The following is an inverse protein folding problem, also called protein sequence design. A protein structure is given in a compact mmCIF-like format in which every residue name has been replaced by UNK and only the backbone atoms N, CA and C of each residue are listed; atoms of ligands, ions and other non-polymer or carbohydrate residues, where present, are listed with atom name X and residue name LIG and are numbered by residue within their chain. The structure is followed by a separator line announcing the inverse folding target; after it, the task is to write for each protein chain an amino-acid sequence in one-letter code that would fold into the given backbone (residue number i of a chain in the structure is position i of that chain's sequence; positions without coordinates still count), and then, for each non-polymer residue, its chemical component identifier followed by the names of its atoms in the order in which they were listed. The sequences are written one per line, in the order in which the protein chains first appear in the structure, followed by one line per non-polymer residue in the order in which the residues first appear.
data_IF_654509699696
#
_entry.id   IF_654509699696
#
_cell.length_a   1.000
_cell.length_b   1.000
_cell.length_c   1.000
_cell.angle_alpha   90.00
_cell.angle_beta   90.00
_cell.angle_gamma   90.00
#
_symmetry.space_group_name_H-M   'P 1'
#
loop_
_entity.id
_entity.type
_entity.pdbx_description
1 polymer ?
#
# COMPACT_ATOMS: atom_id res chain seq x y z
N UNK A 1 65.57 60.04 81.48
CA UNK A 1 67.10 60.61 81.94
C UNK A 1 67.87 60.45 79.68
N UNK A 2 67.10 61.89 78.85
CA UNK A 2 68.33 62.75 78.79
C UNK A 2 69.63 61.98 78.54
N UNK A 3 70.68 62.14 76.91
CA UNK A 3 71.62 61.93 76.09
C UNK A 3 70.74 61.70 75.38
N UNK A 4 71.14 61.67 74.09
CA UNK A 4 71.61 62.98 73.24
C UNK A 4 70.72 63.63 72.27
N UNK A 5 70.24 65.10 72.86
CA UNK A 5 69.98 66.16 72.05
C UNK A 5 71.32 66.80 72.52
N UNK A 6 71.50 67.76 71.76
CA UNK A 6 72.90 68.69 71.54
C UNK A 6 73.84 68.78 72.06
N UNK A 7 75.02 67.95 71.22
CA UNK A 7 76.26 68.65 71.60
C UNK A 7 76.96 68.72 69.41
N UNK A 8 76.66 69.42 69.17
CA UNK A 8 77.24 70.08 67.30
C UNK A 8 75.99 70.51 67.22
N UNK A 9 75.77 71.96 68.41
CA UNK A 9 76.47 73.41 68.03
C UNK A 9 77.60 73.53 68.56
N UNK A 10 78.35 74.18 67.80
CA UNK A 10 79.85 74.62 68.40
C UNK A 10 80.85 73.97 67.38
N UNK A 11 80.33 74.32 66.00
CA UNK A 11 81.54 74.93 65.15
C UNK A 11 80.44 76.24 65.23
N UNK A 12 81.37 77.02 65.92
CA UNK A 12 82.49 77.99 65.60
C UNK A 12 81.63 79.13 64.50
N UNK A 13 80.41 79.83 64.61
CA UNK A 13 81.51 81.00 65.03
C UNK A 13 82.44 81.89 64.23
N UNK A 14 81.85 82.15 63.32
CA UNK A 14 82.07 83.52 62.15
C UNK A 14 81.21 83.47 61.23
N UNK A 15 80.20 85.11 61.16
CA UNK A 15 81.14 86.12 61.79
C UNK A 15 79.55 86.78 62.38
N UNK A 16 79.52 87.17 63.09
CA UNK A 16 79.00 88.00 64.03
C UNK A 16 78.98 89.41 63.29
N UNK A 17 78.21 90.33 62.68
CA UNK A 17 78.56 91.98 62.30
C UNK A 17 77.79 91.83 61.10
N UNK A 18 77.00 91.90 60.98
CA UNK A 18 75.87 93.73 60.44
C UNK A 18 74.27 93.71 60.33
N UNK A 19 74.01 93.66 61.56
CA UNK A 19 72.42 94.54 61.45
C UNK A 19 72.62 95.62 61.53
N UNK A 20 72.18 96.17 59.99
CA UNK A 20 72.26 97.42 60.20
C UNK A 20 71.01 97.83 59.06
N UNK A 21 69.92 98.01 60.08
CA UNK A 21 68.37 98.59 60.29
C UNK A 21 68.44 99.11 58.36
N UNK A 22 67.88 98.62 57.70
CA UNK A 22 67.36 98.72 56.59
C UNK A 22 65.66 99.49 57.04
N UNK A 23 65.59 100.47 56.06
CA UNK A 23 64.00 101.21 56.03
C UNK A 23 62.75 100.16 55.85
N UNK A 24 61.85 100.01 56.13
CA UNK A 24 60.67 99.62 55.41
C UNK A 24 60.25 99.57 53.67
N UNK A 25 60.60 98.35 53.20
CA UNK A 25 60.04 97.82 51.93
C UNK A 25 58.78 98.18 51.92
N UNK A 26 57.92 99.59 51.41
CA UNK A 26 57.18 99.44 51.12
C UNK A 26 56.87 99.12 49.14
N UNK A 27 57.04 98.61 48.85
CA UNK A 27 57.16 98.04 47.54
C UNK A 27 55.25 96.99 47.63
N UNK A 28 55.03 96.80 46.55
CA UNK A 28 53.73 96.05 46.25
C UNK A 28 54.61 94.46 45.38
N UNK A 29 54.56 93.36 46.38
CA UNK A 29 54.92 92.25 45.79
C UNK A 29 53.65 92.18 44.78
N UNK A 30 54.19 92.07 43.44
CA UNK A 30 53.34 91.54 42.35
C UNK A 30 53.58 89.93 42.80
N UNK A 31 52.68 89.41 43.30
CA UNK A 31 52.75 88.18 43.57
C UNK A 31 51.87 87.71 42.00
N UNK A 32 52.97 87.51 41.11
CA UNK A 32 51.84 86.57 39.80
C UNK A 32 51.25 85.24 40.80
N UNK A 33 50.39 85.75 40.81
CA UNK A 33 49.17 84.35 41.20
C UNK A 33 49.65 83.75 40.72
N UNK A 34 50.52 82.41 41.53
CA UNK A 34 50.56 81.08 41.31
C UNK A 34 49.07 80.43 41.21
N UNK A 35 48.75 80.65 39.65
CA UNK A 35 47.84 79.87 38.63
C UNK A 35 47.55 78.81 39.81
N UNK A 36 47.09 78.80 40.87
CA UNK A 36 46.68 77.77 41.78
C UNK A 36 46.14 76.46 40.01
N UNK A 37 46.93 75.86 40.30
CA UNK A 37 46.86 75.05 38.99
C UNK A 37 45.38 73.88 39.04
N UNK A 38 44.44 74.49 38.33
CA UNK A 38 42.80 74.85 38.74
C UNK A 38 42.55 73.11 38.07
N UNK A 39 42.30 72.80 39.95
CA UNK A 39 41.58 71.00 39.48
C UNK A 39 40.92 70.89 38.04
N UNK A 40 41.45 69.58 37.22
CA UNK A 40 40.49 69.67 36.13
C UNK A 40 39.68 69.29 36.30
N UNK A 41 38.02 70.43 35.59
CA UNK A 41 37.21 70.38 35.87
C UNK A 41 36.13 69.67 34.74
N UNK A 42 36.99 68.95 33.97
CA UNK A 42 36.62 68.36 32.58
C UNK A 42 35.81 67.18 33.40
N UNK A 43 34.64 66.98 32.65
CA UNK A 43 34.27 65.70 33.02
C UNK A 43 32.98 64.80 32.21
N UNK A 44 32.68 63.44 32.39
CA UNK A 44 32.19 62.67 31.69
C UNK A 44 31.34 62.06 31.94
N UNK A 45 30.12 61.23 31.42
CA UNK A 45 29.02 60.54 32.08
C UNK A 45 28.54 60.07 30.77
N UNK A 46 29.02 58.64 30.46
CA UNK A 46 28.13 57.57 29.78
C UNK A 46 27.40 57.34 29.93
N UNK A 47 25.85 57.08 29.25
CA UNK A 47 24.68 56.44 29.78
C UNK A 47 24.85 54.80 30.48
N UNK A 48 25.94 54.40 29.90
CA UNK A 48 26.18 53.14 30.67
C UNK A 48 27.60 52.66 30.64
N UNK A 49 27.93 51.96 31.92
CA UNK A 49 29.42 51.60 32.17
C UNK A 49 29.39 50.35 31.41
N UNK A 50 28.57 49.84 31.69
CA UNK A 50 28.53 47.84 31.02
C UNK A 50 27.32 47.65 30.05
N UNK A 51 27.60 46.98 29.27
CA UNK A 51 26.66 46.52 28.09
C UNK A 51 27.20 45.16 27.09
N UNK A 52 25.86 44.59 27.23
CA UNK A 52 26.41 43.31 26.48
C UNK A 52 25.03 43.30 25.12
N UNK A 53 25.61 42.96 24.09
CA UNK A 53 25.18 42.79 22.76
C UNK A 53 25.33 41.55 22.11
N UNK A 54 25.04 40.71 20.83
CA UNK A 54 25.16 40.22 20.45
C UNK A 54 26.08 40.80 18.77
N UNK A 55 27.25 39.22 18.55
CA UNK A 55 27.85 39.80 17.38
C UNK A 55 26.99 40.10 16.02
N UNK A 56 27.38 41.71 15.42
CA UNK A 56 26.67 41.97 14.58
C UNK A 56 25.96 43.25 14.85
N UNK A 57 25.41 43.56 16.16
CA UNK A 57 25.07 44.61 16.83
C UNK A 57 26.09 45.96 16.91
N UNK A 58 25.00 46.78 16.56
CA UNK A 58 25.85 48.53 16.88
C UNK A 58 25.35 48.64 18.13
N UNK A 59 26.87 49.01 19.09
CA UNK A 59 26.81 49.85 20.15
C UNK A 59 26.17 50.99 20.10
N UNK A 60 25.11 51.62 21.28
CA UNK A 60 25.05 53.20 21.83
C UNK A 60 25.46 53.86 22.77
N UNK A 61 26.84 54.29 23.03
CA UNK A 61 27.23 55.39 24.30
C UNK A 61 27.04 56.17 23.89
N UNK A 62 25.81 57.01 24.76
CA UNK A 62 25.86 57.98 24.37
C UNK A 62 26.89 59.39 25.41
N UNK A 63 27.76 59.84 25.57
CA UNK A 63 28.02 60.75 26.53
C UNK A 63 27.85 61.96 26.80
N UNK A 64 27.72 61.96 28.07
CA UNK A 64 27.13 63.80 28.38
C UNK A 64 28.10 64.33 29.43
N UNK A 65 28.12 66.03 29.48
CA UNK A 65 29.21 66.43 30.55
C UNK A 65 28.21 67.69 31.37
N UNK A 66 28.45 67.75 32.79
CA UNK A 66 27.81 69.07 33.47
C UNK A 66 28.59 69.80 33.05
N UNK A 67 29.59 70.08 32.29
CA UNK A 67 30.60 71.24 32.40
C UNK A 67 30.55 71.68 30.73
N UNK A 68 30.46 72.57 30.22
CA UNK A 68 30.02 73.15 29.17
C UNK A 68 31.31 73.60 28.42
N UNK A 69 31.35 73.26 27.06
CA UNK A 69 32.87 73.19 26.71
C UNK A 69 33.57 72.23 26.64
N UNK A 70 33.32 71.19 27.16
CA UNK A 70 33.70 69.46 27.42
C UNK A 70 33.89 68.84 26.11
N UNK A 71 34.71 68.37 25.39
CA UNK A 71 34.93 67.62 24.18
C UNK A 71 35.59 66.46 24.80
N UNK A 72 34.73 65.05 23.99
CA UNK A 72 35.42 63.61 24.61
C UNK A 72 36.19 63.00 23.06
N UNK A 73 37.11 62.47 23.36
CA UNK A 73 37.82 61.38 22.90
C UNK A 73 37.87 60.15 23.54
N UNK A 74 37.89 58.77 22.73
CA UNK A 74 38.17 57.34 22.70
C UNK A 74 39.20 56.44 22.40
N UNK A 75 39.91 55.87 22.94
CA UNK A 75 40.69 55.22 23.06
C UNK A 75 40.04 53.44 23.23
N UNK A 76 40.29 52.37 22.44
CA UNK A 76 40.08 51.19 22.79
C UNK A 76 41.17 49.72 23.19
N UNK A 77 40.45 48.91 24.12
CA UNK A 77 40.81 47.57 24.07
C UNK A 77 39.91 46.46 23.93
N UNK A 78 40.35 45.95 22.92
CA UNK A 78 39.37 44.41 22.94
C UNK A 78 40.36 43.34 22.62
N UNK A 79 39.36 42.28 23.13
CA UNK A 79 39.62 41.02 22.98
C UNK A 79 38.82 39.98 22.49
N UNK A 80 39.55 39.03 20.99
CA UNK A 80 38.34 38.20 20.47
C UNK A 80 36.81 38.96 19.74
N UNK A 81 37.15 40.38 19.65
CA UNK A 81 36.39 41.24 18.92
C UNK A 81 36.76 42.09 17.95
N UNK A 82 36.12 42.14 16.69
CA UNK A 82 36.73 43.24 15.77
C UNK A 82 35.06 44.15 15.50
N UNK A 83 35.81 45.70 14.74
CA UNK A 83 34.99 46.44 14.63
C UNK A 83 35.26 48.32 15.87
N UNK A 84 35.88 47.77 16.91
CA UNK A 84 36.10 49.11 17.53
C UNK A 84 37.43 49.79 17.00
N UNK A 85 36.78 51.09 16.76
CA UNK A 85 37.82 51.97 16.77
C UNK A 85 38.23 52.82 17.70
N UNK A 86 39.14 53.80 17.71
CA UNK A 86 39.10 54.80 18.43
C UNK A 86 38.44 56.25 17.90
N UNK A 87 38.22 57.37 18.70
CA UNK A 87 37.48 58.39 17.63
C UNK A 87 37.34 59.24 18.86
N UNK A 88 36.65 60.83 18.06
CA UNK A 88 35.79 61.40 19.18
C UNK A 88 34.35 61.74 18.66
N UNK A 89 33.62 62.58 19.90
CA UNK A 89 32.10 63.09 19.64
C UNK A 89 31.53 62.86 20.94
N UNK A 90 30.20 62.87 20.86
CA UNK A 90 28.85 62.87 21.89
C UNK A 90 28.56 61.43 22.00
N UNK A 91 29.03 60.53 21.02
CA UNK A 91 28.37 59.10 20.80
C UNK A 91 29.49 58.39 20.21
N UNK A 92 29.36 56.77 20.79
CA UNK A 92 30.03 55.66 20.24
C UNK A 92 29.04 54.71 19.68
N UNK A 93 29.24 54.60 18.22
CA UNK A 93 28.12 54.06 17.08
C UNK A 93 28.49 53.20 16.77
N UNK A 94 29.07 52.28 16.80
CA UNK A 94 30.17 50.93 16.28
C UNK A 94 29.47 49.67 15.97
N UNK A 95 29.66 48.80 14.77
CA UNK A 95 29.20 47.50 14.74
C UNK A 95 30.33 46.93 15.69
N UNK A 96 30.55 45.97 16.26
CA UNK A 96 31.03 44.63 16.91
C UNK A 96 30.55 43.31 16.69
N UNK A 97 31.97 42.96 16.18
CA UNK A 97 31.73 41.05 15.76
C UNK A 97 32.15 40.37 16.35
N UNK A 98 32.38 39.12 17.23
CA UNK A 98 33.08 38.37 18.48
C UNK A 98 33.53 37.37 16.81
N UNK A 99 34.36 37.06 17.20
CA UNK A 99 35.24 36.21 16.31
C UNK A 99 35.97 35.22 17.16
N UNK A 100 34.65 34.74 18.16
CA UNK A 100 35.38 33.47 19.36
C UNK A 100 33.42 32.53 19.45
N UNK A 101 33.70 31.32 20.02
CA UNK A 101 33.12 30.82 20.62
C UNK A 101 32.54 30.98 22.10
N UNK A 102 33.09 32.20 22.73
CA UNK A 102 33.05 32.76 23.62
C UNK A 102 33.00 34.17 23.68
N UNK A 103 32.54 34.81 24.73
CA UNK A 103 32.42 36.42 24.78
C UNK A 103 33.54 37.16 25.14
N UNK A 104 33.28 38.23 23.90
CA UNK A 104 34.38 39.02 23.50
C UNK A 104 34.40 40.15 24.64
N UNK A 105 35.34 40.70 24.55
CA UNK A 105 34.92 42.24 25.14
C UNK A 105 35.92 42.95 24.51
N UNK A 106 35.25 45.00 24.46
CA UNK A 106 35.70 46.24 24.01
C UNK A 106 35.66 46.59 25.30
N UNK A 107 36.50 47.17 26.26
CA UNK A 107 37.35 48.19 26.80
C UNK A 107 37.34 49.73 26.02
N UNK A 108 35.93 50.78 26.45
CA UNK A 108 36.72 52.09 25.63
C UNK A 108 37.33 53.17 26.81
N UNK A 109 37.95 53.61 26.36
CA UNK A 109 38.54 54.80 27.54
C UNK A 109 38.25 55.97 27.41
N UNK A 110 37.14 56.72 27.55
CA UNK A 110 36.74 57.69 27.46
C UNK A 110 37.56 59.22 27.94
N UNK A 111 38.34 60.09 27.45
CA UNK A 111 38.68 61.44 27.96
C UNK A 111 38.03 62.38 27.71
N UNK A 112 37.62 62.93 28.57
CA UNK A 112 36.61 64.23 29.06
C UNK A 112 38.42 65.30 28.57
N UNK A 113 38.03 66.01 27.48
CA UNK A 113 38.92 67.76 27.62
C UNK A 113 38.22 68.89 27.71
N UNK A 114 38.54 69.61 28.49
CA UNK A 114 38.08 71.03 28.48
C UNK A 114 39.32 72.30 28.40
N UNK A 115 39.22 72.82 26.96
CA UNK A 115 40.54 73.96 26.59
C UNK A 115 41.95 73.17 26.67
N UNK A 116 42.88 73.21 27.65
CA UNK A 116 44.33 72.32 27.60
C UNK A 116 43.86 71.23 28.97
N UNK A 117 43.02 71.28 29.51
CA UNK A 117 42.94 70.12 30.43
C UNK A 117 42.47 68.61 30.27
N UNK A 118 43.03 68.04 30.80
CA UNK A 118 42.35 66.40 30.46
C UNK A 118 41.73 65.88 31.65
N UNK A 119 40.22 66.00 31.76
CA UNK A 119 39.95 65.17 33.05
C UNK A 119 40.10 63.73 32.84
N UNK A 120 39.41 63.09 34.36
CA UNK A 120 39.79 61.81 34.60
C UNK A 120 39.03 61.02 33.18
N UNK A 121 39.44 59.93 32.68
CA UNK A 121 38.89 58.83 31.96
C UNK A 121 37.63 58.38 32.56
N UNK A 122 36.47 57.63 31.97
CA UNK A 122 35.71 57.32 32.14
C UNK A 122 35.82 55.66 31.12
N UNK A 123 35.80 54.23 31.79
CA UNK A 123 35.87 53.31 30.98
C UNK A 123 34.40 52.89 30.73
N UNK A 124 34.16 52.17 29.59
CA UNK A 124 32.47 51.52 29.15
C UNK A 124 32.98 50.16 28.87
N UNK A 125 33.02 49.11 29.41
CA UNK A 125 32.78 47.41 28.82
C UNK A 125 32.17 47.29 28.28
N UNK A 126 31.94 46.89 27.04
CA UNK A 126 30.87 46.28 25.82
C UNK A 126 31.29 44.71 25.98
N UNK A 127 30.63 44.06 26.35
CA UNK A 127 30.21 42.23 26.30
C UNK A 127 29.69 41.61 24.80
N UNK A 128 31.02 41.35 23.87
CA UNK A 128 30.03 40.84 22.98
C UNK A 128 29.64 39.39 22.69
N UNK A 129 28.60 38.94 23.17
CA UNK A 129 28.15 37.76 23.20
C UNK A 129 28.20 36.75 21.26
N UNK A 130 28.67 35.54 21.32
CA UNK A 130 29.06 35.14 19.82
C UNK A 130 27.66 34.77 19.46
N UNK A 131 27.34 34.51 18.35
CA UNK A 131 26.35 33.24 17.68
C UNK A 131 26.73 32.12 17.26
N UNK A 132 25.70 31.52 17.19
CA UNK A 132 26.09 30.18 16.45
C UNK A 132 24.72 29.38 15.69
N UNK A 133 25.19 28.86 14.33
CA UNK A 133 24.79 28.36 13.72
C UNK A 133 24.21 27.11 13.43
N UNK A 134 23.09 26.43 13.05
CA UNK A 134 22.27 25.57 13.13
C UNK A 134 23.67 24.21 11.95
N UNK A 135 23.79 23.09 12.55
CA UNK A 135 23.84 22.16 11.60
C UNK A 135 23.37 21.54 11.01
N UNK A 136 23.69 21.48 9.50
CA UNK A 136 22.59 20.48 8.82
C UNK A 136 21.77 19.41 9.49
N UNK A 137 20.52 19.78 9.72
CA UNK A 137 19.00 18.99 9.92
C UNK A 137 18.52 18.09 9.00
N UNK A 138 17.75 16.89 9.19
CA UNK A 138 16.69 16.87 8.27
C UNK A 138 16.10 15.22 9.02
N UNK A 139 15.13 15.29 8.44
CA UNK A 139 13.99 14.59 8.72
C UNK A 139 13.28 13.51 7.80
N UNK A 140 12.41 12.50 7.75
CA UNK A 140 11.91 11.62 6.92
C UNK A 140 10.89 11.37 6.99
N UNK A 141 9.47 11.97 6.52
CA UNK A 141 7.96 11.52 6.51
C UNK A 141 7.56 11.17 5.55
N UNK A 142 6.25 10.15 6.12
CA UNK A 142 5.99 9.75 4.74
C UNK A 142 4.86 10.64 4.52
N UNK A 143 4.53 10.54 3.55
CA UNK A 143 3.12 11.56 2.96
C UNK A 143 1.84 10.23 3.35
N UNK A 144 0.92 11.62 4.41
CA UNK A 144 -0.01 10.63 4.80
C UNK A 144 -1.96 10.67 4.80
N UNK A 145 -1.59 11.88 3.12
CA UNK A 145 -2.80 12.16 3.05
C UNK A 145 -3.27 11.99 1.77
N UNK A 146 -3.05 10.22 1.14
CA UNK A 146 -3.23 9.38 -0.20
C UNK A 146 -4.34 9.27 0.34
N UNK A 147 -5.18 8.95 -0.98
CA UNK A 147 -6.90 8.30 -0.86
C UNK A 147 -6.18 6.99 -0.03
N UNK A 148 -7.86 6.58 0.62
CA UNK A 148 -7.98 5.17 0.94
C UNK A 148 -7.34 4.00 -0.03
N UNK A 149 -6.69 3.07 0.60
CA UNK A 149 -5.55 2.03 -0.07
C UNK A 149 -4.36 2.62 -0.75
N UNK A 150 -4.01 3.83 -0.70
CA UNK A 150 -2.92 4.10 -0.87
C UNK A 150 -1.46 4.44 -0.13
N UNK A 151 -0.85 3.89 -0.17
CA UNK A 151 0.67 3.88 0.53
C UNK A 151 1.71 4.93 0.06
N UNK A 152 1.66 6.11 0.57
CA UNK A 152 2.66 7.37 0.58
C UNK A 152 3.96 7.12 0.35
N UNK A 153 4.89 8.16 -0.36
CA UNK A 153 6.41 7.73 -0.52
C UNK A 153 6.69 8.63 0.71
N UNK A 154 8.01 8.21 1.66
CA UNK A 154 9.23 8.87 2.04
C UNK A 154 9.74 9.71 1.52
N UNK A 155 9.83 10.86 2.38
CA UNK A 155 10.32 12.36 1.67
C UNK A 155 11.38 12.59 2.70
N UNK A 156 12.61 13.24 2.35
CA UNK A 156 13.28 13.49 3.32
C UNK A 156 12.89 15.64 3.28
N UNK A 157 12.81 16.18 4.47
CA UNK A 157 13.19 17.62 4.43
C UNK A 157 14.55 17.58 5.20
N UNK A 158 15.06 18.31 4.69
CA UNK A 158 16.23 18.97 4.76
C UNK A 158 16.70 20.46 5.31
N UNK A 159 16.67 21.06 6.38
CA UNK A 159 17.44 22.32 6.55
C UNK A 159 19.00 22.48 6.76
N UNK A 160 19.20 22.84 5.59
CA UNK A 160 20.69 23.35 5.50
C UNK A 160 21.64 23.87 6.84
N UNK A 161 22.46 23.75 6.84
CA UNK A 161 23.51 24.44 8.12
C UNK A 161 23.25 25.87 8.04
N UNK A 162 23.23 26.58 8.73
CA UNK A 162 23.56 28.15 8.79
C UNK A 162 22.29 28.74 8.76
N UNK A 163 21.00 27.95 8.31
CA UNK A 163 19.48 28.57 8.07
C UNK A 163 19.33 29.32 9.26
N UNK A 164 19.43 28.76 10.82
CA UNK A 164 19.04 29.41 11.60
C UNK A 164 20.45 29.93 12.65
N UNK A 165 20.24 30.93 13.33
CA UNK A 165 21.31 31.90 13.68
C UNK A 165 21.02 32.03 15.33
N UNK A 166 21.33 31.70 16.76
CA UNK A 166 21.16 31.97 17.98
C UNK A 166 22.43 32.01 18.62
N UNK A 167 21.88 32.14 19.86
CA UNK A 167 22.99 32.21 21.04
C UNK A 167 23.84 31.04 21.81
N UNK A 168 23.28 29.84 20.95
CA UNK A 168 24.27 28.85 21.49
C UNK A 168 23.69 27.58 20.30
N UNK A 169 24.89 26.99 19.69
CA UNK A 169 24.77 26.23 18.72
C UNK A 169 23.46 24.58 19.41
N UNK A 170 23.01 24.68 20.34
CA UNK A 170 21.78 24.13 20.91
C UNK A 170 20.52 24.63 19.97
N UNK A 171 20.83 25.93 20.63
CA UNK A 171 19.41 26.55 20.29
C UNK A 171 19.35 26.84 18.86
N UNK A 172 20.14 26.91 18.02
CA UNK A 172 19.98 26.75 16.47
C UNK A 172 19.89 25.47 15.91
N UNK A 173 20.49 24.58 16.53
CA UNK A 173 20.07 23.07 16.41
C UNK A 173 18.08 23.06 16.63
N UNK A 174 17.53 22.92 17.69
CA UNK A 174 17.00 22.75 18.35
C UNK A 174 15.80 23.93 17.17
N UNK A 175 16.46 25.53 16.85
CA UNK A 175 15.59 25.52 15.88
C UNK A 175 15.21 25.58 14.19
N UNK A 176 16.70 25.10 13.84
CA UNK A 176 16.62 23.99 12.69
C UNK A 176 15.27 22.30 12.84
N UNK A 177 15.12 21.64 14.33
CA UNK A 177 14.63 20.68 14.90
C UNK A 177 13.33 21.02 14.95
N UNK A 178 12.99 22.37 15.47
CA UNK A 178 11.31 22.60 15.56
C UNK A 178 10.83 22.77 14.22
N UNK A 179 11.85 23.60 12.96
CA UNK A 179 11.18 23.63 12.06
C UNK A 179 11.05 22.38 10.52
N UNK A 180 12.37 21.42 11.09
CA UNK A 180 11.60 20.01 10.73
C UNK A 180 10.29 19.41 11.37
N UNK A 181 10.11 19.39 12.44
CA UNK A 181 8.77 18.82 13.23
C UNK A 181 7.79 19.69 12.68
N UNK A 182 7.81 20.97 12.42
CA UNK A 182 6.57 21.49 11.91
C UNK A 182 6.13 21.75 10.36
N UNK A 183 7.04 21.52 9.18
CA UNK A 183 6.76 21.65 8.45
C UNK A 183 7.04 20.51 7.66
N UNK A 184 7.80 19.06 8.09
CA UNK A 184 8.48 18.08 7.60
C UNK A 184 7.10 17.22 6.78
N UNK A 185 5.95 16.87 7.81
CA UNK A 185 4.57 16.55 6.75
C UNK A 185 4.18 17.15 6.18
N UNK A 186 4.09 18.63 5.83
CA UNK A 186 3.75 19.36 5.12
C UNK A 186 4.43 19.32 4.05
N UNK A 187 5.67 19.30 3.63
CA UNK A 187 6.44 19.06 2.34
C UNK A 187 6.13 17.60 2.18
N UNK A 188 5.97 16.58 3.11
CA UNK A 188 6.01 15.49 2.38
C UNK A 188 4.57 15.07 1.68
N UNK A 189 3.77 15.31 2.17
CA UNK A 189 2.34 15.85 2.03
C UNK A 189 2.19 16.32 0.33
N UNK A 190 3.24 17.52 0.11
CA UNK A 190 3.11 18.26 -1.12
C UNK A 190 3.89 17.41 -2.13
N UNK A 191 4.91 17.03 -2.13
CA UNK A 191 6.31 16.80 -2.89
C UNK A 191 6.30 15.17 -2.89
N UNK A 192 5.42 14.40 -1.84
CA UNK A 192 5.09 12.84 -2.05
C UNK A 192 4.38 11.97 -2.88
N UNK A 193 4.77 11.40 -3.35
CA UNK A 193 3.61 10.21 -4.15
C UNK A 193 2.43 9.40 -3.57
N UNK A 194 1.52 8.88 -3.75
CA UNK A 194 0.59 7.85 -3.86
C UNK A 194 0.71 6.74 -4.80
N UNK A 195 1.06 5.60 -3.84
CA UNK A 195 1.04 4.51 -4.51
C UNK A 195 0.25 3.69 -4.25
N UNK A 196 -0.74 2.64 -5.56
CA UNK A 196 -2.08 2.17 -4.94
C UNK A 196 -1.85 0.87 -5.77
N UNK A 197 -2.08 -0.06 -5.01
CA UNK A 197 -2.51 -1.72 -5.58
C UNK A 197 -3.79 -2.17 -6.26
N UNK A 198 -3.72 -3.08 -7.27
CA UNK A 198 -5.14 -3.76 -7.68
C UNK A 198 -5.73 -4.59 -6.41
N UNK A 199 -7.00 -4.46 -6.38
CA UNK A 199 -8.08 -5.83 -5.71
C UNK A 199 -7.38 -6.42 -6.24
N UNK A 200 -8.70 -7.84 -6.11
CA UNK A 200 -8.82 -8.94 -7.18
C UNK A 200 -9.42 -8.56 -7.98
N UNK A 201 -9.23 -8.64 -9.25
CA UNK A 201 -9.66 -8.94 -10.52
C UNK A 201 -9.97 -10.24 -10.97
N UNK A 202 -11.15 -10.50 -11.77
CA UNK A 202 -11.45 -11.83 -11.91
C UNK A 202 -12.32 -11.76 -13.09
N UNK A 203 -12.40 -12.74 -14.69
CA UNK A 203 -12.75 -13.04 -15.55
C UNK A 203 -13.15 -14.35 -15.72
N UNK A 204 -14.85 -14.93 -15.90
CA UNK A 204 -15.32 -16.04 -16.41
C UNK A 204 -14.88 -16.17 -17.80
N UNK A 205 -14.53 -17.23 -18.29
CA UNK A 205 -13.69 -17.34 -20.05
C UNK A 205 -14.11 -18.27 -20.12
N UNK A 206 -15.11 -18.90 -21.12
CA UNK A 206 -15.68 -20.15 -21.72
C UNK A 206 -14.66 -20.59 -22.69
N UNK A 207 -14.02 -21.86 -22.60
CA UNK A 207 -13.46 -22.63 -23.54
C UNK A 207 -13.80 -22.62 -25.15
N UNK A 208 -13.28 -22.08 -25.94
CA UNK A 208 -14.12 -21.87 -27.21
C UNK A 208 -13.23 -22.74 -28.63
N UNK A 209 -12.46 -23.96 -27.85
CA UNK A 209 -11.26 -24.11 -28.88
C UNK A 209 -12.30 -25.65 -29.00
N UNK A 210 -13.33 -25.93 -28.59
CA UNK A 210 -13.98 -27.25 -28.32
C UNK A 210 -14.44 -27.87 -29.82
N UNK A 211 -13.72 -29.37 -30.09
CA UNK A 211 -14.34 -29.94 -31.69
C UNK A 211 -15.52 -30.30 -31.27
N UNK A 212 -15.93 -30.47 -32.73
CA UNK A 212 -17.58 -30.85 -33.37
C UNK A 212 -18.55 -31.22 -32.48
N UNK A 213 -19.73 -30.85 -31.74
CA UNK A 213 -20.56 -31.48 -30.72
C UNK A 213 -19.91 -31.85 -29.19
N UNK A 214 -18.89 -30.71 -28.94
CA UNK A 214 -18.16 -30.35 -27.78
C UNK A 214 -19.35 -29.02 -26.83
N UNK A 215 -19.81 -29.45 -25.69
CA UNK A 215 -20.25 -28.62 -24.55
C UNK A 215 -18.80 -28.00 -23.95
N UNK A 216 -18.54 -26.45 -24.39
CA UNK A 216 -17.50 -26.12 -23.40
C UNK A 216 -17.91 -25.70 -21.88
N UNK A 217 -17.04 -25.70 -21.26
CA UNK A 217 -16.63 -25.53 -19.33
C UNK A 217 -16.78 -23.88 -19.58
N UNK A 218 -16.83 -23.72 -18.21
CA UNK A 218 -16.13 -21.73 -18.18
C UNK A 218 -15.05 -21.97 -16.79
N UNK A 219 -14.04 -21.58 -17.07
CA UNK A 219 -13.59 -21.14 -16.10
C UNK A 219 -12.71 -19.57 -15.12
N UNK A 220 -12.54 -19.64 -14.40
CA UNK A 220 -12.91 -18.17 -13.86
C UNK A 220 -10.60 -18.08 -13.60
N UNK A 221 -10.60 -16.64 -14.12
CA UNK A 221 -9.00 -16.20 -13.81
C UNK A 221 -8.85 -14.89 -14.05
N UNK A 222 -8.42 -15.35 -12.32
CA UNK A 222 -8.17 -14.14 -11.72
C UNK A 222 -6.69 -13.37 -11.47
N UNK A 223 -6.48 -12.14 -11.53
CA UNK A 223 -5.61 -11.05 -10.80
C UNK A 223 -5.40 -11.03 -9.34
N UNK A 224 -4.40 -11.86 -8.88
CA UNK A 224 -5.35 -11.50 -7.44
C UNK A 224 -4.49 -9.96 -6.68
N UNK A 225 -5.01 -9.55 -5.76
CA UNK A 225 -4.76 -8.06 -4.72
C UNK A 225 -3.32 -7.92 -4.94
N UNK A 226 -2.82 -6.87 -5.24
CA UNK A 226 -1.10 -6.37 -4.59
C UNK A 226 -0.42 -6.70 -5.57
N UNK A 227 -0.56 -7.16 -6.76
CA UNK A 227 -0.02 -7.74 -8.10
C UNK A 227 0.16 -6.29 -8.94
N UNK A 228 -0.69 -5.94 -9.23
CA UNK A 228 -0.29 -4.74 -9.96
C UNK A 228 -0.31 -3.32 -9.50
N UNK A 229 0.82 -2.12 -9.83
CA UNK A 229 0.59 -0.93 -9.02
C UNK A 229 0.45 -0.09 -9.74
N UNK A 230 -0.24 1.10 -9.47
CA UNK A 230 -0.19 2.50 -10.13
C UNK A 230 -0.37 3.72 -8.71
N UNK A 231 -0.71 5.26 -9.97
CA UNK A 231 -1.03 5.89 -9.13
C UNK A 231 -2.12 6.60 -8.84
N UNK A 232 -3.27 5.65 -8.86
CA UNK A 232 -4.44 5.46 -8.26
C UNK A 232 -4.79 3.81 -8.03
N UNK A 233 -6.07 3.49 -7.66
CA UNK A 233 -6.97 2.16 -7.56
C UNK A 233 -7.36 1.96 -8.80
N UNK A 234 -8.25 3.06 -9.58
CA UNK A 234 -8.80 2.54 -10.68
C UNK A 234 -7.45 2.56 -11.86
N UNK A 235 -6.43 2.81 -11.89
CA UNK A 235 -5.36 3.05 -12.87
C UNK A 235 -4.78 1.21 -12.63
N UNK A 236 -4.70 1.18 -11.11
CA UNK A 236 -4.24 -0.16 -10.91
C UNK A 236 -4.89 -1.62 -10.97
N UNK A 237 -6.47 -1.24 -10.78
CA UNK A 237 -7.61 -2.18 -11.27
C UNK A 237 -7.40 -1.89 -12.75
N UNK A 238 -7.61 -1.28 -13.58
CA UNK A 238 -7.46 -1.32 -15.08
C UNK A 238 -6.72 -2.48 -15.89
N UNK A 239 -5.21 -1.90 -14.92
CA UNK A 239 -4.13 -2.56 -15.59
C UNK A 239 -4.34 -4.48 -15.36
N UNK A 240 -4.96 -4.87 -13.96
CA UNK A 240 -4.92 -5.76 -13.94
C UNK A 240 -6.51 -6.46 -14.70
N UNK A 241 -7.28 -5.59 -14.62
CA UNK A 241 -8.75 -5.99 -15.70
C UNK A 241 -7.96 -6.25 -17.33
N UNK A 242 -6.87 -5.88 -17.98
CA UNK A 242 -6.48 -5.89 -19.22
C UNK A 242 -5.78 -7.15 -18.88
N UNK A 243 -5.06 -7.54 -18.01
CA UNK A 243 -3.70 -9.13 -18.53
C UNK A 243 -5.31 -10.08 -18.20
N UNK A 244 -6.66 -9.72 -17.11
CA UNK A 244 -8.00 -10.68 -17.63
C UNK A 244 -8.15 -11.16 -18.68
N UNK A 245 -8.22 -10.00 -19.58
CA UNK A 245 -8.97 -9.60 -20.76
C UNK A 245 -8.15 -10.71 -21.76
N UNK A 246 -7.04 -10.05 -21.85
CA UNK A 246 -5.97 -10.76 -22.86
C UNK A 246 -5.55 -11.98 -22.44
N UNK A 247 -5.25 -12.78 -21.56
CA UNK A 247 -4.87 -13.91 -20.97
C UNK A 247 -5.75 -14.91 -20.94
N UNK A 248 -7.49 -14.57 -19.97
CA UNK A 248 -8.55 -14.84 -19.50
C UNK A 248 -8.74 -16.65 -20.81
N UNK A 249 -8.88 -15.59 -22.45
CA UNK A 249 -9.10 -17.09 -23.55
C UNK A 249 -8.32 -18.32 -23.23
N UNK A 250 -6.49 -17.55 -23.42
CA UNK A 250 -5.78 -18.76 -23.35
C UNK A 250 -5.70 -19.55 -22.41
N UNK A 251 -6.22 -18.89 -20.98
CA UNK A 251 -6.23 -19.41 -19.85
C UNK A 251 -7.51 -20.57 -19.97
N UNK A 252 -8.76 -20.03 -20.55
CA UNK A 252 -9.94 -21.08 -20.76
C UNK A 252 -9.49 -22.21 -21.38
N UNK A 253 -9.11 -21.93 -22.82
CA UNK A 253 -8.78 -22.77 -23.36
C UNK A 253 -7.53 -23.99 -23.36
N UNK A 254 -6.81 -23.88 -22.06
CA UNK A 254 -6.03 -24.79 -21.81
C UNK A 254 -6.55 -25.71 -20.50
N UNK A 255 -7.36 -24.94 -19.48
CA UNK A 255 -7.43 -25.27 -18.02
C UNK A 255 -9.03 -25.65 -18.28
N UNK A 256 -10.23 -25.24 -19.24
CA UNK A 256 -11.25 -25.63 -19.63
C UNK A 256 -11.45 -27.07 -20.31
N UNK A 257 -12.26 -27.63 -19.86
CA UNK A 257 -12.89 -28.85 -20.64
C UNK A 257 -14.33 -29.11 -21.62
N UNK A 258 -13.90 -29.74 -22.25
CA UNK A 258 -15.16 -29.89 -23.38
C UNK A 258 -16.16 -31.30 -23.26
N UNK A 259 -17.50 -31.37 -22.80
CA UNK A 259 -18.39 -32.73 -22.62
C UNK A 259 -18.57 -33.15 -23.63
N UNK A 260 -18.44 -34.33 -24.01
CA UNK A 260 -19.10 -34.61 -25.40
C UNK A 260 -20.53 -35.67 -24.79
N UNK A 261 -21.54 -36.03 -25.90
CA UNK A 261 -22.43 -36.94 -25.00
C UNK A 261 -23.28 -37.33 -26.55
N UNK A 262 -23.55 -38.47 -26.17
CA UNK A 262 -23.70 -39.89 -26.82
C UNK A 262 -24.60 -40.59 -26.51
N UNK A 263 -25.74 -40.72 -27.51
CA UNK A 263 -26.67 -42.24 -27.29
C UNK A 263 -26.70 -43.22 -27.85
N UNK A 264 -26.37 -44.41 -28.05
CA UNK A 264 -26.70 -45.07 -28.56
C UNK A 264 -27.39 -46.14 -28.76
N UNK A 265 -28.23 -47.08 -29.53
CA UNK A 265 -28.98 -48.01 -29.66
C UNK A 265 -28.62 -49.08 -30.30
N UNK A 266 -29.15 -50.56 -29.86
CA UNK A 266 -28.98 -51.68 -30.93
C UNK A 266 -29.89 -52.63 -30.34
N UNK A 267 -30.35 -53.49 -31.65
CA UNK A 267 -31.13 -54.61 -31.59
C UNK A 267 -30.52 -56.28 -30.80
N UNK A 268 -31.53 -56.65 -29.61
CA UNK A 268 -30.45 -58.07 -29.55
C UNK A 268 -31.72 -59.23 -29.42
N UNK A 269 -31.31 -60.15 -29.73
CA UNK A 269 -32.66 -61.62 -29.72
C UNK A 269 -32.03 -62.33 -28.37
N UNK A 270 -33.14 -62.38 -27.78
CA UNK A 270 -33.01 -63.53 -26.81
C UNK A 270 -32.74 -64.65 -26.90
N UNK A 271 -31.11 -64.98 -26.36
CA UNK A 271 -30.14 -65.99 -26.77
C UNK A 271 -30.82 -67.28 -25.18
N UNK A 272 -31.23 -67.36 -24.57
CA UNK A 272 -31.13 -68.49 -23.68
C UNK A 272 -32.88 -68.81 -23.53
N UNK A 273 -33.44 -69.21 -24.91
CA UNK A 273 -34.93 -69.78 -25.24
C UNK A 273 -34.68 -71.39 -24.86
N UNK A 274 -35.63 -72.25 -23.80
CA UNK A 274 -35.63 -73.58 -24.00
C UNK A 274 -35.69 -74.23 -25.46
N UNK A 275 -35.70 -75.22 -25.94
CA UNK A 275 -35.14 -76.34 -26.87
C UNK A 275 -36.48 -75.97 -27.61
N UNK A 276 -36.24 -75.78 -28.81
CA UNK A 276 -37.21 -74.91 -29.68
C UNK A 276 -38.07 -73.91 -29.90
N UNK A 277 -37.58 -73.22 -28.98
CA UNK A 277 -38.43 -71.64 -29.34
C UNK A 277 -37.12 -70.53 -29.84
N UNK A 278 -37.85 -69.97 -30.53
CA UNK A 278 -36.82 -68.14 -30.80
C UNK A 278 -37.07 -67.34 -30.17
N UNK A 279 -36.15 -66.60 -29.40
CA UNK A 279 -36.59 -65.21 -28.37
C UNK A 279 -36.94 -64.47 -30.04
N UNK A 280 -37.36 -63.18 -29.07
CA UNK A 280 -37.97 -62.12 -29.51
C UNK A 280 -36.80 -61.36 -29.88
N UNK A 281 -36.69 -60.28 -30.14
CA UNK A 281 -36.02 -59.00 -30.63
C UNK A 281 -36.09 -57.90 -29.62
N UNK A 282 -35.42 -57.66 -28.70
CA UNK A 282 -35.66 -56.51 -27.87
C UNK A 282 -34.41 -55.20 -28.05
N UNK A 283 -34.87 -53.93 -28.34
CA UNK A 283 -33.82 -52.84 -28.61
C UNK A 283 -33.35 -52.26 -27.10
N UNK A 284 -32.22 -52.00 -26.66
CA UNK A 284 -31.44 -51.82 -25.49
C UNK A 284 -30.86 -50.29 -26.15
N UNK A 285 -30.72 -48.90 -25.51
CA UNK A 285 -30.11 -47.73 -25.59
C UNK A 285 -29.17 -47.69 -24.40
N UNK A 286 -28.19 -46.66 -24.62
CA UNK A 286 -27.16 -46.54 -23.77
C UNK A 286 -26.91 -45.29 -24.24
N UNK A 287 -26.76 -44.39 -22.78
CA UNK A 287 -25.98 -43.21 -22.59
C UNK A 287 -24.44 -43.03 -22.24
N UNK A 288 -23.53 -42.13 -23.25
CA UNK A 288 -21.94 -41.92 -22.21
C UNK A 288 -21.72 -40.58 -22.91
N UNK A 289 -21.05 -39.84 -21.90
CA UNK A 289 -19.86 -38.67 -22.11
C UNK A 289 -18.35 -39.15 -22.46
N UNK A 290 -17.66 -38.28 -22.77
CA UNK A 290 -16.37 -37.96 -23.02
C UNK A 290 -16.14 -36.57 -22.79
N UNK A 291 -14.77 -36.78 -22.33
CA UNK A 291 -14.41 -34.99 -22.65
C UNK A 291 -13.31 -35.14 -23.24
N UNK A 292 -12.91 -36.25 -24.01
CA UNK A 292 -11.97 -35.94 -25.44
C UNK A 292 -12.54 -35.88 -27.06
N UNK A 293 -13.28 -36.46 -27.36
CA UNK A 293 -13.86 -36.34 -28.81
C UNK A 293 -15.39 -36.86 -28.55
N UNK A 294 -16.32 -36.72 -29.44
CA UNK A 294 -17.47 -37.17 -29.76
C UNK A 294 -17.54 -38.52 -30.04
N UNK A 295 -16.00 -39.05 -31.15
CA UNK A 295 -16.13 -40.41 -31.35
C UNK A 295 -15.51 -41.34 -30.22
N UNK A 296 -15.05 -40.73 -28.85
CA UNK A 296 -15.05 -41.20 -27.81
C UNK A 296 -16.31 -41.56 -27.10
N UNK A 297 -16.60 -40.27 -26.95
CA UNK A 297 -18.82 -40.48 -26.31
C UNK A 297 -19.44 -41.65 -27.33
N UNK A 298 -18.90 -41.38 -28.51
CA UNK A 298 -19.83 -42.49 -29.27
C UNK A 298 -19.23 -44.23 -29.13
N UNK A 299 -18.07 -44.43 -29.23
CA UNK A 299 -17.29 -45.91 -28.61
C UNK A 299 -17.98 -45.92 -27.21
N UNK A 300 -18.22 -45.55 -25.98
CA UNK A 300 -18.24 -45.71 -24.92
C UNK A 300 -19.67 -45.96 -24.87
N UNK A 301 -20.68 -44.92 -25.56
CA UNK A 301 -21.89 -44.99 -25.78
C UNK A 301 -22.70 -46.66 -26.43
N UNK A 302 -21.81 -46.76 -27.41
CA UNK A 302 -21.95 -48.36 -28.23
C UNK A 302 -21.02 -49.70 -27.05
N UNK A 303 -20.41 -49.28 -26.76
CA UNK A 303 -19.72 -50.33 -25.56
C UNK A 303 -20.64 -50.77 -24.48
N UNK A 304 -21.31 -49.38 -23.89
CA UNK A 304 -22.24 -49.81 -22.96
C UNK A 304 -23.38 -50.63 -23.73
N UNK A 305 -24.15 -49.94 -25.15
CA UNK A 305 -24.87 -50.84 -25.39
C UNK A 305 -24.48 -52.04 -25.55
N UNK A 306 -23.45 -52.89 -25.92
CA UNK A 306 -23.02 -54.08 -26.37
C UNK A 306 -22.33 -54.76 -25.09
N UNK A 307 -22.31 -54.08 -24.33
CA UNK A 307 -22.08 -54.95 -22.58
C UNK A 307 -23.43 -55.40 -21.98
N UNK A 308 -24.26 -54.49 -21.49
CA UNK A 308 -25.96 -54.34 -21.39
C UNK A 308 -27.02 -55.01 -22.72
N UNK A 309 -26.61 -54.73 -23.38
CA UNK A 309 -28.05 -55.25 -24.36
C UNK A 309 -28.11 -56.37 -24.39
N UNK A 310 -27.11 -57.36 -24.76
CA UNK A 310 -27.80 -59.43 -24.27
C UNK A 310 -28.57 -59.45 -22.71
N UNK A 311 -27.86 -59.34 -21.89
CA UNK A 311 -28.37 -59.31 -20.49
C UNK A 311 -29.97 -58.11 -20.76
N UNK A 312 -29.71 -57.57 -21.35
CA UNK A 312 -31.32 -57.24 -21.17
C UNK A 312 -31.93 -57.55 -22.16
N UNK A 313 -32.02 -58.54 -23.18
CA UNK A 313 -32.83 -59.06 -24.18
C UNK A 313 -33.24 -60.19 -23.48
N UNK A 314 -32.59 -60.81 -22.70
CA UNK A 314 -32.21 -62.42 -22.10
C UNK A 314 -33.37 -61.91 -20.71
N UNK A 315 -33.58 -60.93 -19.93
CA UNK A 315 -34.26 -60.72 -19.11
C UNK A 315 -36.09 -59.91 -20.02
N UNK A 316 -35.90 -59.30 -20.89
CA UNK A 316 -37.17 -59.24 -21.00
C UNK A 316 -37.53 -59.73 -22.42
N UNK A 317 -36.98 -60.48 -23.35
CA UNK A 317 -37.98 -60.39 -24.47
C UNK A 317 -38.22 -62.10 -24.53
N UNK A 318 -39.42 -62.18 -25.09
CA UNK A 318 -39.80 -63.29 -24.88
C UNK A 318 -39.23 -64.48 -25.73
N UNK A 319 -39.87 -65.81 -25.63
CA UNK A 319 -39.54 -66.96 -26.07
C UNK A 319 -40.73 -68.22 -26.64
N UNK A 320 -40.81 -67.86 -27.90
CA UNK A 320 -42.49 -68.51 -28.57
C UNK A 320 -41.53 -69.61 -29.51
N UNK A 321 -42.36 -70.70 -29.40
CA UNK A 321 -42.30 -71.61 -30.70
C UNK A 321 -42.84 -71.58 -32.06
N UNK A 322 -42.37 -71.84 -32.96
CA UNK A 322 -42.49 -71.74 -34.35
C UNK A 322 -43.83 -71.94 -35.14
N UNK A 323 -44.82 -71.21 -35.24
CA UNK A 323 -45.83 -71.36 -35.53
C UNK A 323 -46.67 -71.29 -37.36
N UNK A 324 -47.12 -72.75 -37.52
CA UNK A 324 -47.78 -72.80 -38.92
C UNK A 324 -49.06 -73.32 -38.77
N UNK A 325 -49.79 -73.01 -39.87
CA UNK A 325 -51.14 -72.57 -40.39
C UNK A 325 -51.57 -74.47 -40.30
N UNK A 326 -52.93 -74.74 -39.72
CA UNK A 326 -53.34 -75.71 -39.55
C UNK A 326 -54.92 -75.67 -40.12
N UNK A 327 -55.97 -76.27 -40.78
CA UNK A 327 -56.87 -75.65 -41.27
C UNK A 327 -57.87 -76.98 -40.84
N UNK A 328 -59.64 -77.12 -40.07
CA UNK A 328 -59.92 -78.27 -39.69
C UNK A 328 -61.33 -77.59 -40.10
N UNK A 329 -62.25 -78.71 -40.23
CA UNK A 329 -64.06 -78.14 -40.00
C UNK A 329 -64.43 -79.37 -39.75
N UNK A 330 -65.99 -78.91 -38.82
CA UNK A 330 -66.96 -79.65 -38.37
C UNK A 330 -67.23 -80.53 -39.20
N UNK A 331 -67.42 -82.27 -38.17
CA UNK A 331 -68.14 -83.46 -38.92
C UNK A 331 -69.59 -83.05 -39.19
N UNK A 332 -70.33 -82.55 -37.58
CA UNK A 332 -71.78 -82.24 -37.74
C UNK A 332 -72.61 -81.02 -38.20
N UNK A 333 -73.79 -81.17 -38.73
CA UNK A 333 -74.46 -80.01 -39.27
C UNK A 333 -75.15 -79.43 -38.16
N UNK A 334 -75.35 -78.06 -38.07
CA UNK A 334 -76.20 -77.10 -37.31
C UNK A 334 -77.37 -78.03 -37.01
N UNK A 335 -77.97 -78.34 -35.54
CA UNK A 335 -78.96 -79.03 -35.18
C UNK A 335 -78.84 -80.36 -34.88
N UNK A 336 -77.60 -81.02 -35.17
CA UNK A 336 -77.82 -82.53 -34.36
C UNK A 336 -77.90 -82.50 -32.84
N UNK A 337 -79.25 -83.72 -32.78
CA UNK A 337 -79.88 -83.67 -31.74
C UNK A 337 -78.84 -85.09 -30.61
N UNK A 338 -78.57 -85.22 -31.24
CA UNK A 338 -77.38 -87.07 -30.70
C UNK A 338 -75.91 -86.42 -30.13
N UNK A 339 -75.31 -85.02 -30.97
CA UNK A 339 -74.22 -84.16 -30.85
C UNK A 339 -74.31 -82.69 -30.61
N UNK A 340 -73.87 -82.45 -30.03
CA UNK A 340 -73.52 -80.52 -30.06
C UNK A 340 -72.50 -79.98 -30.39
N UNK A 341 -72.49 -79.53 -31.51
CA UNK A 341 -71.37 -79.28 -32.55
C UNK A 341 -70.51 -77.66 -32.25
N UNK A 342 -71.06 -77.20 -31.30
CA UNK A 342 -70.39 -76.09 -30.80
C UNK A 342 -69.31 -76.34 -29.72
N UNK A 343 -69.60 -77.67 -28.68
CA UNK A 343 -68.87 -78.29 -27.66
C UNK A 343 -68.39 -79.48 -27.74
N UNK A 344 -68.67 -80.17 -29.05
CA UNK A 344 -67.94 -81.48 -29.25
C UNK A 344 -66.81 -81.22 -30.71
N UNK A 345 -67.01 -80.40 -31.31
CA UNK A 345 -66.54 -80.04 -32.88
C UNK A 345 -65.29 -79.52 -32.37
N UNK A 346 -63.66 -79.76 -31.67
CA UNK A 346 -62.67 -78.73 -31.39
C UNK A 346 -61.28 -79.63 -31.89
N UNK A 347 -60.45 -78.93 -31.39
CA UNK A 347 -59.34 -78.83 -31.59
C UNK A 347 -58.49 -78.79 -30.70
N UNK A 348 -57.27 -79.16 -29.48
CA UNK A 348 -56.40 -79.17 -28.49
C UNK A 348 -55.35 -78.63 -29.59
N UNK A 349 -54.66 -77.40 -29.24
CA UNK A 349 -53.32 -77.11 -30.39
C UNK A 349 -52.29 -76.28 -28.93
N UNK A 350 -50.84 -76.40 -29.29
CA UNK A 350 -50.51 -75.39 -28.44
C UNK A 350 -49.92 -74.24 -29.22
N UNK A 351 -50.35 -73.43 -28.46
CA UNK A 351 -50.37 -71.86 -28.95
C UNK A 351 -48.49 -71.50 -29.48
N UNK A 352 -48.75 -70.28 -29.65
CA UNK A 352 -47.21 -69.85 -30.19
C UNK A 352 -46.50 -69.60 -28.70
N UNK A 353 -46.91 -69.71 -27.56
CA UNK A 353 -46.20 -69.53 -26.71
C UNK A 353 -46.17 -70.51 -25.15
N UNK A 354 -46.69 -72.22 -26.32
CA UNK A 354 -46.54 -73.15 -25.61
C UNK A 354 -47.28 -73.34 -24.66
N UNK A 355 -48.43 -72.97 -24.85
CA UNK A 355 -49.77 -73.26 -23.97
C UNK A 355 -50.34 -73.65 -24.89
N UNK A 356 -51.57 -74.91 -24.10
CA UNK A 356 -52.15 -75.59 -24.84
C UNK A 356 -54.01 -74.86 -24.90
N UNK A 357 -54.32 -74.81 -25.68
CA UNK A 357 -55.70 -74.40 -26.45
C UNK A 357 -56.71 -74.83 -26.99
N UNK A 358 -57.81 -74.87 -26.96
CA UNK A 358 -58.86 -75.59 -27.70
C UNK A 358 -59.86 -74.33 -28.05
N UNK A 359 -59.26 -74.61 -29.89
CA UNK A 359 -60.41 -73.79 -30.62
C UNK A 359 -61.47 -75.11 -31.30
N UNK A 360 -63.05 -74.75 -30.86
CA UNK A 360 -64.18 -75.26 -31.19
C UNK A 360 -64.24 -74.62 -32.65
N UNK A 361 -64.10 -75.57 -33.94
CA UNK A 361 -64.85 -74.89 -35.07
C UNK A 361 -66.02 -75.07 -35.51
N UNK A 362 -66.89 -75.48 -34.29
CA UNK A 362 -68.22 -75.44 -35.14
C UNK A 362 -68.90 -76.20 -35.82
N UNK A 363 -69.68 -76.10 -35.81
CA UNK A 363 -70.57 -76.84 -37.23
C UNK A 363 -69.98 -76.87 -38.41
N UNK A 364 -70.91 -78.39 -39.17
CA UNK A 364 -69.85 -78.33 -40.47
C UNK A 364 -70.07 -76.96 -41.83
N UNK A 365 -71.66 -76.36 -41.73
CA UNK A 365 -71.56 -75.52 -42.10
C UNK A 365 -70.63 -74.28 -41.69
N UNK A 366 -69.95 -74.13 -40.70
CA UNK A 366 -68.45 -73.24 -40.91
C UNK A 366 -67.56 -73.16 -41.69
N UNK A 367 -67.20 -74.47 -42.44
CA UNK A 367 -66.70 -74.40 -43.65
C UNK A 367 -65.15 -74.87 -42.96
N UNK A 368 -64.12 -74.86 -43.38
CA UNK A 368 -62.43 -74.59 -43.90
C UNK A 368 -62.31 -73.94 -42.33
N UNK A 369 -61.63 -74.02 -41.29
CA UNK A 369 -60.96 -73.19 -40.37
C UNK A 369 -59.71 -73.39 -40.24
N UNK A 370 -59.23 -72.05 -40.24
CA UNK A 370 -58.13 -71.95 -39.75
C UNK A 370 -57.47 -71.58 -38.73
N UNK A 371 -56.67 -72.23 -37.93
CA UNK A 371 -55.59 -72.27 -36.88
C UNK A 371 -53.47 -72.00 -37.22
N UNK A 372 -53.39 -70.65 -36.65
CA UNK A 372 -52.04 -70.40 -35.97
C UNK A 372 -51.79 -71.62 -34.57
N UNK A 373 -50.98 -72.36 -35.39
CA UNK A 373 -50.36 -73.37 -33.35
C UNK A 373 -49.26 -73.66 -33.93
N UNK A 374 -48.41 -73.60 -33.09
CA UNK A 374 -46.70 -74.65 -33.11
C UNK A 374 -47.32 -76.34 -33.39
N UNK A 375 -48.41 -76.88 -32.74
CA UNK A 375 -48.39 -77.94 -33.23
C UNK A 375 -50.23 -78.06 -32.84
N UNK A 376 -50.35 -79.63 -33.01
CA UNK A 376 -51.78 -79.95 -33.33
C UNK A 376 -51.78 -81.41 -31.93
N UNK A 377 -52.44 -80.90 -30.99
CA UNK A 377 -52.26 -82.31 -29.73
C UNK A 377 -53.25 -83.50 -30.11
N UNK A 378 -54.45 -83.07 -29.95
CA UNK A 378 -56.01 -83.76 -30.19
C UNK A 378 -56.50 -83.11 -30.71
N UNK A 379 -57.92 -83.99 -31.50
CA UNK A 379 -59.21 -83.41 -32.22
C UNK A 379 -59.83 -84.17 -32.13
N UNK A 380 -61.34 -83.41 -31.86
CA UNK A 380 -63.11 -84.31 -31.86
C UNK A 380 -63.82 -83.83 -32.87
N UNK A 381 -64.40 -84.50 -33.21
CA UNK A 381 -65.53 -84.46 -34.13
C UNK A 381 -65.13 -83.69 -35.13
N UNK A 382 -64.21 -83.36 -35.73
CA UNK A 382 -63.22 -82.47 -36.84
C UNK A 382 -62.11 -83.18 -37.89
N UNK A 383 -62.32 -83.07 -39.17
CA UNK A 383 -61.44 -83.48 -40.14
C UNK A 383 -60.96 -82.24 -40.59
N UNK A 384 -59.83 -82.47 -40.95
CA UNK A 384 -58.22 -81.79 -41.69
C UNK A 384 -59.18 -81.44 -43.11
N UNK A 385 -58.91 -80.08 -43.59
CA UNK A 385 -59.36 -79.54 -44.55
C UNK A 385 -58.69 -79.02 -45.18
N UNK A 386 -58.52 -78.47 -46.56
CA UNK A 386 -57.85 -77.51 -47.48
C UNK A 386 -58.68 -76.34 -47.52
N UNK A 387 -58.64 -74.94 -47.22
CA UNK A 387 -59.00 -73.64 -47.57
C UNK A 387 -59.58 -73.33 -49.22
#
# INVERSE_FOLDING_TARGET
MKKHLLLILVFLYSLILKAQDCPSITGWIKTTSNTSLGTCEANVVANASTQSIFSGETIAINLTTSKPGTTFSWTFAQLGVTGASSGSGTAINQILNNVRTVDGTVTYTITPKLGSCFGTPVTVVITIKPLFKNVLKSGTFTKNNCASGGTGSTITYTVPAGTYSESSQTAADQKAQQDISLNGQNYANANGSCTFTNIAVSGTFTRNNCGTGGTPSSVVYTIAAGTQSASSQAAANAIAQNLVNNNGQAYANTNGYCTYSSTRSGNFTRNNCPSGRTGSVVSFSAQATSNTSQADADARALAAVNAGGQANANALGTCTLPTRLFYYKGIYPRGDTRHNPNTDCWVKYIDRDGVQRTFYTGPIENGCRQITAASIVDTSAVDPCTP
#
